data_IF_500329907129
#
_entry.id   IF_500329907129
#
_cell.length_a   1.000
_cell.length_b   1.000
_cell.length_c   1.000
_cell.angle_alpha   90.00
_cell.angle_beta   90.00
_cell.angle_gamma   90.00
#
_symmetry.space_group_name_H-M   'P 1'
#
loop_
_entity.id
_entity.type
_entity.pdbx_description
1 polymer ?
#
# COMPACT_ATOMS: atom_id res chain seq x y z
N UNK A 1 44.61 -34.02 31.83
CA UNK A 1 46.10 -33.90 32.73
C UNK A 1 47.44 -33.75 32.01
N UNK A 2 48.70 -33.80 31.89
CA UNK A 2 49.84 -34.09 31.49
C UNK A 2 50.79 -34.31 32.84
N UNK A 3 51.67 -36.02 32.12
CA UNK A 3 52.51 -36.41 33.25
C UNK A 3 53.66 -36.67 32.11
N UNK A 4 54.79 -36.25 32.81
CA UNK A 4 56.35 -35.74 31.70
C UNK A 4 56.07 -35.55 30.42
N UNK A 5 54.92 -34.48 30.26
CA UNK A 5 54.51 -34.07 29.22
C UNK A 5 54.00 -35.10 27.85
N UNK A 6 53.45 -36.10 28.62
CA UNK A 6 52.59 -36.96 27.74
C UNK A 6 51.33 -36.77 28.30
N UNK A 7 49.98 -36.67 27.01
CA UNK A 7 48.76 -36.39 27.61
C UNK A 7 48.07 -37.88 27.68
N UNK A 8 47.85 -38.13 29.34
CA UNK A 8 47.89 -39.63 30.30
C UNK A 8 45.71 -39.56 29.65
N UNK A 9 45.19 -38.39 30.29
CA UNK A 9 44.15 -38.59 30.08
C UNK A 9 43.57 -36.93 29.74
N UNK A 10 42.23 -37.27 29.17
CA UNK A 10 41.57 -36.46 28.89
C UNK A 10 39.97 -36.11 29.29
N UNK A 11 39.93 -35.91 30.59
CA UNK A 11 38.72 -35.76 30.88
C UNK A 11 37.59 -34.70 30.68
N UNK A 12 36.76 -35.14 30.15
CA UNK A 12 35.58 -33.79 29.46
C UNK A 12 35.60 -33.11 30.51
N UNK A 13 36.06 -32.08 31.13
CA UNK A 13 35.21 -31.36 32.49
C UNK A 13 34.12 -30.00 31.81
N UNK A 14 33.13 -30.89 31.08
CA UNK A 14 32.02 -30.47 30.62
C UNK A 14 32.13 -29.70 29.27
N UNK A 15 31.05 -29.98 28.55
CA UNK A 15 30.80 -29.94 27.77
C UNK A 15 29.81 -28.21 27.44
N UNK A 16 30.87 -27.33 27.40
CA UNK A 16 30.14 -25.79 27.23
C UNK A 16 29.21 -26.43 25.97
N UNK A 17 28.12 -26.10 26.05
CA UNK A 17 27.06 -26.73 24.43
C UNK A 17 27.31 -25.05 23.70
N UNK A 18 28.59 -24.24 23.09
CA UNK A 18 28.17 -22.94 22.47
C UNK A 18 27.00 -22.97 21.51
N UNK A 19 25.89 -23.03 22.26
CA UNK A 19 24.86 -22.80 21.15
C UNK A 19 25.45 -21.09 20.33
N UNK A 20 25.55 -21.62 18.87
CA UNK A 20 26.06 -20.84 18.01
C UNK A 20 24.99 -19.51 18.54
N UNK A 21 25.86 -18.17 18.78
CA UNK A 21 25.27 -16.74 18.99
C UNK A 21 24.50 -16.69 18.25
N UNK A 22 22.87 -16.84 17.99
CA UNK A 22 21.84 -16.27 17.53
C UNK A 22 22.62 -14.98 17.27
N UNK A 23 22.75 -14.78 16.38
CA UNK A 23 23.03 -12.71 15.86
C UNK A 23 21.72 -12.36 16.27
N UNK A 24 22.07 -11.85 17.47
CA UNK A 24 21.04 -11.02 18.10
C UNK A 24 21.15 -9.90 16.94
N UNK A 25 19.88 -10.06 15.85
CA UNK A 25 19.42 -8.93 15.45
C UNK A 25 19.08 -8.28 16.48
N UNK A 26 19.99 -6.94 16.98
CA UNK A 26 19.88 -5.55 17.34
C UNK A 26 19.09 -5.51 16.21
N UNK A 27 17.94 -5.59 16.47
CA UNK A 27 16.71 -4.26 15.82
C UNK A 27 17.19 -3.12 16.78
N UNK A 28 17.97 -2.29 16.05
CA UNK A 28 18.27 -1.24 16.66
C UNK A 28 16.70 -0.65 16.73
N UNK A 29 16.56 0.11 17.96
CA UNK A 29 14.57 0.13 17.91
C UNK A 29 14.83 1.73 16.83
N UNK A 30 14.77 1.72 15.65
CA UNK A 30 14.46 3.16 14.98
C UNK A 30 13.05 2.68 15.53
N UNK A 31 12.67 4.08 16.72
CA UNK A 31 11.79 4.62 16.95
C UNK A 31 10.31 4.36 15.99
N UNK A 32 9.60 3.42 16.18
CA UNK A 32 8.31 3.29 15.36
C UNK A 32 8.08 4.18 15.42
N UNK A 33 8.04 4.75 14.37
CA UNK A 33 6.87 6.30 13.64
C UNK A 33 5.68 5.69 13.14
N UNK A 34 4.62 5.08 13.71
CA UNK A 34 3.52 4.73 13.06
C UNK A 34 3.80 5.22 11.90
N UNK A 35 3.39 6.47 11.67
CA UNK A 35 2.93 7.25 10.49
C UNK A 35 3.64 7.70 9.46
N UNK A 36 5.45 6.90 9.39
CA UNK A 36 6.38 7.03 7.81
C UNK A 36 6.38 5.64 8.02
N UNK A 37 6.40 5.69 6.61
CA UNK A 37 6.57 4.06 5.48
C UNK A 37 8.25 4.10 5.87
N UNK A 38 8.20 2.36 5.42
CA UNK A 38 9.32 1.74 5.35
C UNK A 38 9.51 1.75 3.77
N UNK A 39 10.47 2.38 3.39
CA UNK A 39 10.57 2.59 1.93
C UNK A 39 11.17 0.56 1.38
N UNK A 40 11.37 0.43 2.61
CA UNK A 40 12.10 -1.25 1.64
C UNK A 40 10.80 -2.15 1.86
N UNK A 41 9.52 -1.68 2.03
CA UNK A 41 8.88 -2.87 1.99
C UNK A 41 7.25 -2.19 1.91
N UNK A 42 6.59 -2.25 0.31
CA UNK A 42 5.15 -1.65 0.24
C UNK A 42 4.30 -2.94 0.27
N UNK A 43 3.57 -3.44 1.02
CA UNK A 43 2.14 -3.90 1.19
C UNK A 43 1.55 -3.64 -0.57
N UNK A 44 0.86 -5.06 -0.89
CA UNK A 44 -0.09 -4.34 -2.34
C UNK A 44 -1.18 -4.37 -1.96
N UNK A 45 -1.99 -2.90 -2.58
CA UNK A 45 -3.08 -2.28 -1.83
C UNK A 45 -4.58 -3.37 -1.91
N UNK A 46 -4.17 -4.45 -2.62
CA UNK A 46 -5.87 -5.90 -2.73
C UNK A 46 -5.19 -6.89 -2.10
N UNK A 47 -6.36 -8.37 -2.37
CA UNK A 47 -5.43 -9.36 -1.73
C UNK A 47 -5.89 -9.95 -3.30
N UNK A 48 -4.98 -11.16 -2.93
CA UNK A 48 -5.13 -11.96 -4.19
C UNK A 48 -6.26 -12.68 -4.00
N UNK A 49 -6.84 -13.64 -5.41
CA UNK A 49 -6.60 -13.51 -6.65
C UNK A 49 -7.16 -11.97 -7.23
N UNK A 50 -6.12 -11.32 -8.18
CA UNK A 50 -6.29 -10.11 -8.22
C UNK A 50 -5.75 -9.90 -10.31
N UNK A 51 -6.47 -8.95 -10.82
CA UNK A 51 -6.64 -8.61 -12.18
C UNK A 51 -5.80 -7.07 -12.74
N UNK A 52 -4.90 -6.78 -13.23
CA UNK A 52 -4.74 -5.85 -13.80
C UNK A 52 -5.21 -5.09 -15.53
N UNK A 53 -6.13 -4.11 -14.82
CA UNK A 53 -6.93 -4.49 -16.10
C UNK A 53 -6.58 -3.01 -17.06
N UNK A 54 -6.26 -1.93 -16.08
CA UNK A 54 -4.93 -1.06 -17.24
C UNK A 54 -3.88 -0.62 -16.45
N UNK A 55 -2.64 -0.35 -17.51
CA UNK A 55 -1.44 -0.43 -16.73
C UNK A 55 -1.11 1.24 -16.86
N UNK A 56 0.10 1.75 -15.92
CA UNK A 56 0.94 3.06 -16.40
C UNK A 56 1.04 3.24 -17.97
N UNK A 57 0.31 3.87 -18.65
CA UNK A 57 0.42 3.76 -19.55
C UNK A 57 0.26 4.84 -20.47
N UNK A 58 0.25 5.26 -21.58
CA UNK A 58 -0.66 6.14 -22.67
C UNK A 58 -1.86 4.93 -23.10
N UNK A 59 -3.23 5.86 -22.88
CA UNK A 59 -4.35 5.16 -23.58
C UNK A 59 -5.13 6.28 -24.11
N UNK A 60 -6.21 5.89 -25.44
CA UNK A 60 -6.99 6.89 -25.89
C UNK A 60 -6.43 8.56 -25.95
N UNK A 61 -5.63 8.51 -25.43
CA UNK A 61 -4.65 10.16 -26.01
C UNK A 61 -4.46 10.68 -25.10
N UNK A 62 -4.64 9.95 -23.74
CA UNK A 62 -4.50 10.28 -22.32
C UNK A 62 -3.23 9.67 -21.64
N UNK A 63 -2.24 10.09 -21.05
CA UNK A 63 -1.47 8.94 -20.08
C UNK A 63 -2.65 8.72 -18.78
N UNK A 64 -2.36 7.20 -18.61
CA UNK A 64 -2.86 6.81 -17.28
C UNK A 64 -1.76 7.10 -15.95
N UNK A 65 -1.68 8.02 -15.14
CA UNK A 65 -0.85 7.38 -14.12
C UNK A 65 -1.02 6.99 -13.16
N UNK A 66 -1.85 5.93 -13.15
CA UNK A 66 -1.97 5.02 -11.80
C UNK A 66 -1.78 3.34 -12.55
N UNK A 67 -2.51 2.34 -12.04
CA UNK A 67 -3.02 1.12 -12.48
C UNK A 67 -3.87 0.59 -11.84
N UNK A 68 -4.75 0.27 -12.86
CA UNK A 68 -6.13 -0.42 -12.69
C UNK A 68 -6.01 -1.55 -12.40
N UNK A 69 -6.48 -2.18 -10.89
CA UNK A 69 -7.20 -3.38 -10.20
C UNK A 69 -8.25 -3.86 -9.92
N UNK A 70 -8.57 -5.12 -10.69
CA UNK A 70 -9.83 -5.69 -10.03
C UNK A 70 -9.82 -6.67 -9.39
N UNK A 71 -10.42 -6.64 -8.26
CA UNK A 71 -10.66 -7.87 -7.66
C UNK A 71 -12.29 -8.11 -7.29
N UNK A 72 -13.38 -7.38 -7.69
CA UNK A 72 -14.20 -7.35 -7.01
C UNK A 72 -14.99 -6.62 -6.58
N UNK A 73 -16.35 -5.83 -6.98
CA UNK A 73 -16.77 -5.16 -5.68
C UNK A 73 -17.17 -5.12 -4.47
N UNK A 74 -16.78 -4.01 -3.52
CA UNK A 74 -17.02 -4.08 -2.53
C UNK A 74 -15.70 -5.02 -1.66
N UNK A 75 -14.72 -5.35 -2.36
CA UNK A 75 -13.55 -5.93 -1.44
C UNK A 75 -12.54 -5.24 -1.21
N UNK A 76 -11.71 -5.57 -0.34
CA UNK A 76 -11.52 -5.04 0.57
C UNK A 76 -10.02 -4.23 0.40
N UNK A 77 -9.53 -2.56 0.09
CA UNK A 77 -8.46 -2.00 -0.16
C UNK A 77 -7.71 -1.55 1.23
N UNK A 78 -6.08 -1.64 0.98
CA UNK A 78 -5.54 -1.45 1.95
C UNK A 78 -4.34 -0.20 1.98
N UNK A 79 -4.12 0.14 2.80
CA UNK A 79 -2.82 0.86 2.57
C UNK A 79 -1.75 0.47 2.14
N UNK A 80 -1.12 0.93 1.58
CA UNK A 80 0.79 0.55 0.76
C UNK A 80 1.60 0.14 1.94
N UNK A 81 1.65 1.49 2.52
CA UNK A 81 2.37 1.39 3.45
C UNK A 81 2.14 2.34 5.02
N UNK A 82 2.75 2.34 5.99
CA UNK A 82 2.31 3.54 7.09
C UNK A 82 2.79 5.15 6.29
N UNK A 83 1.10 5.68 7.25
CA UNK A 83 1.44 6.94 6.85
C UNK A 83 0.24 7.87 7.61
N UNK A 84 -0.10 9.30 7.02
CA UNK A 84 -1.34 9.83 7.53
C UNK A 84 -2.19 10.17 6.11
N UNK A 85 -3.48 9.92 6.48
CA UNK A 85 -4.19 10.44 5.74
C UNK A 85 -4.33 11.93 4.96
N UNK A 86 -3.89 12.28 3.87
CA UNK A 86 -3.66 13.70 3.24
C UNK A 86 -4.71 14.42 2.71
N UNK A 87 -6.10 13.69 2.62
CA UNK A 87 -6.92 14.13 1.31
C UNK A 87 -8.13 12.96 1.57
N UNK A 88 -9.27 13.24 1.40
CA UNK A 88 -10.65 11.80 1.68
C UNK A 88 -11.62 13.00 1.00
N UNK A 89 -11.77 12.29 -0.11
CA UNK A 89 -13.19 12.59 -0.99
C UNK A 89 -14.26 11.64 -0.78
N UNK A 90 -15.30 11.91 -0.60
CA UNK A 90 -16.35 11.12 -0.11
C UNK A 90 -18.13 12.02 -0.86
N UNK A 91 -18.88 10.92 -0.76
CA UNK A 91 -20.62 10.88 -0.82
C UNK A 91 -20.81 11.08 -2.81
N UNK A 92 -19.63 10.64 -3.27
CA UNK A 92 -20.13 10.43 -4.80
C UNK A 92 -21.07 8.92 -4.65
N UNK A 93 -22.25 9.33 -5.83
CA UNK A 93 -22.75 8.44 -6.18
C UNK A 93 -22.72 7.70 -7.84
N UNK A 94 -22.72 6.45 -8.19
CA UNK A 94 -22.20 5.73 -8.91
C UNK A 94 -22.75 6.27 -10.59
N UNK A 95 -22.03 6.19 -11.21
CA UNK A 95 -22.39 7.32 -12.19
C UNK A 95 -22.48 8.44 -12.62
N UNK A 96 -21.99 8.95 -11.83
CA UNK A 96 -21.59 10.13 -11.69
C UNK A 96 -19.95 10.83 -11.63
N UNK A 97 -20.02 10.86 -13.07
CA UNK A 97 -18.84 11.03 -13.72
C UNK A 97 -18.08 12.31 -13.43
N UNK A 98 -18.70 13.35 -13.12
CA UNK A 98 -17.73 14.95 -12.80
C UNK A 98 -17.68 14.35 -11.13
N UNK A 99 -18.14 13.52 -10.03
CA UNK A 99 -17.41 13.78 -8.58
C UNK A 99 -16.40 13.80 -8.48
N UNK A 100 -15.72 14.45 -7.63
CA UNK A 100 -14.54 14.28 -7.03
C UNK A 100 -13.48 14.77 -8.24
N UNK A 101 -13.84 15.52 -9.35
CA UNK A 101 -13.17 15.58 -10.70
C UNK A 101 -12.78 14.57 -11.41
N UNK A 102 -13.64 13.19 -11.06
CA UNK A 102 -13.86 12.17 -11.79
C UNK A 102 -13.17 11.07 -10.90
N UNK A 103 -12.64 11.84 -9.70
CA UNK A 103 -11.75 10.51 -9.08
C UNK A 103 -12.81 9.29 -8.24
N UNK A 104 -14.24 10.16 -7.74
CA UNK A 104 -15.43 8.87 -7.49
C UNK A 104 -14.60 9.40 -6.25
N UNK A 105 -15.30 8.51 -5.12
CA UNK A 105 -14.73 8.39 -3.94
C UNK A 105 -13.33 7.97 -3.92
N UNK A 106 -12.44 8.59 -2.64
CA UNK A 106 -11.01 8.78 -3.16
C UNK A 106 -10.01 8.48 -1.57
N UNK A 107 -9.28 8.26 -1.49
CA UNK A 107 -8.24 8.66 -0.33
C UNK A 107 -7.04 8.77 -0.94
N UNK A 108 -5.96 10.00 -0.38
CA UNK A 108 -4.57 10.26 -0.19
C UNK A 108 -3.88 9.80 0.81
N UNK A 109 -3.45 9.19 0.70
CA UNK A 109 -1.78 8.78 1.86
C UNK A 109 -0.78 9.42 2.00
N UNK A 110 -0.17 10.69 2.41
CA UNK A 110 1.20 10.62 2.68
C UNK A 110 1.71 10.03 3.80
N UNK A 111 3.12 9.27 3.17
CA UNK A 111 4.09 8.38 4.21
C UNK A 111 4.95 8.84 4.82
N UNK A 112 5.07 10.87 5.00
CA UNK A 112 5.78 11.34 5.04
C UNK A 112 7.60 11.03 5.18
N UNK A 113 7.88 10.49 4.40
CA UNK A 113 9.01 10.14 4.04
C UNK A 113 9.38 10.10 2.46
N UNK A 114 10.78 10.89 1.62
CA UNK A 114 11.09 11.03 0.34
C UNK A 114 9.60 11.23 -0.08
N UNK A 115 8.77 12.26 0.32
CA UNK A 115 7.70 12.63 -0.59
C UNK A 115 6.67 11.75 -0.90
N UNK A 116 6.62 10.43 -0.81
CA UNK A 116 5.76 9.52 -1.42
C UNK A 116 4.34 10.06 -0.97
N UNK A 117 3.48 9.80 -1.38
CA UNK A 117 2.45 9.24 -1.88
C UNK A 117 1.30 8.29 -2.59
N UNK A 118 0.48 7.50 -1.53
CA UNK A 118 -0.34 6.84 -2.68
C UNK A 118 -2.01 7.09 -2.31
N UNK A 119 -2.26 7.07 -3.82
CA UNK A 119 -4.15 7.56 -4.04
C UNK A 119 -4.11 6.24 -4.35
N UNK A 120 -6.11 6.14 -4.13
CA UNK A 120 -6.76 5.48 -4.82
C UNK A 120 -8.57 5.42 -4.37
N UNK A 121 -8.56 5.70 -5.87
CA UNK A 121 -9.79 6.28 -5.96
C UNK A 121 -10.97 5.08 -6.77
N UNK A 122 -12.40 5.25 -6.93
CA UNK A 122 -13.08 5.11 -7.35
C UNK A 122 -14.05 4.46 -5.90
N UNK A 123 -13.43 4.53 -5.18
CA UNK A 123 -14.11 3.33 -3.65
C UNK A 123 -15.47 3.44 -3.85
N UNK A 124 -16.25 2.65 -3.19
CA UNK A 124 -17.14 2.35 -2.85
C UNK A 124 -17.80 2.16 -1.50
N UNK A 125 -16.53 2.75 -0.45
CA UNK A 125 -16.82 3.02 1.04
C UNK A 125 -15.42 2.91 1.46
N UNK A 126 -15.09 4.61 2.54
CA UNK A 126 -13.97 4.64 3.13
C UNK A 126 -14.26 4.83 4.49
N UNK A 127 -13.16 3.92 5.19
CA UNK A 127 -12.95 4.02 6.60
C UNK A 127 -12.05 4.63 7.28
N UNK A 128 -11.75 5.81 6.62
CA UNK A 128 -10.22 6.41 7.37
C UNK A 128 -11.20 7.68 7.06
N UNK A 129 -10.16 8.69 8.10
CA UNK A 129 -10.85 9.93 8.01
C UNK A 129 -9.23 11.14 7.37
N UNK A 130 -9.20 12.50 7.11
CA UNK A 130 -8.59 13.24 6.89
C UNK A 130 -7.59 13.34 8.24
N UNK A 131 -5.87 13.54 8.17
CA UNK A 131 -5.43 13.43 9.40
C UNK A 131 -5.67 12.69 10.62
N UNK A 132 -5.87 11.19 10.14
CA UNK A 132 -6.07 10.31 10.43
C UNK A 132 -4.68 9.26 10.19
N UNK A 133 -3.94 8.59 11.17
CA UNK A 133 -2.86 7.73 11.16
C UNK A 133 -2.93 6.59 10.61
N UNK A 134 -1.99 5.82 9.73
CA UNK A 134 -2.63 4.33 8.83
C UNK A 134 -1.87 3.71 9.27
N UNK A 135 -1.22 2.27 9.29
CA UNK A 135 -0.44 1.32 9.55
C UNK A 135 -0.41 0.51 7.85
N UNK A 136 0.75 0.11 7.19
CA UNK A 136 1.03 -0.59 6.07
C UNK A 136 -0.02 -1.99 6.02
N UNK A 137 -0.65 -2.44 5.28
CA UNK A 137 -1.99 -3.32 5.27
C UNK A 137 -3.00 -3.30 6.04
N UNK A 138 -3.47 -1.90 6.65
CA UNK A 138 -4.36 -1.63 7.08
C UNK A 138 -5.45 -1.30 6.27
N UNK A 139 -6.91 -2.00 6.46
CA UNK A 139 -8.04 -1.82 5.68
C UNK A 139 -8.08 0.05 5.74
N UNK A 140 -8.19 0.40 4.41
CA UNK A 140 -8.97 1.79 4.53
C UNK A 140 -9.80 1.82 3.32
N UNK A 141 -11.00 1.19 2.27
CA UNK A 141 -12.19 1.20 2.64
C UNK A 141 -12.36 -0.15 1.23
N UNK A 142 -12.98 -0.17 0.64
CA UNK A 142 -13.73 -1.09 -0.26
C UNK A 142 -13.33 -0.57 -1.94
N UNK A 143 -13.37 -1.20 -2.67
CA UNK A 143 -13.55 -1.20 -4.29
C UNK A 143 -14.52 -1.08 -4.67
N UNK A 144 -14.86 0.10 -5.49
CA UNK A 144 -16.07 -0.07 -6.05
C UNK A 144 -16.18 1.12 -7.57
N UNK A 145 -16.65 1.74 -7.96
CA UNK A 145 -16.97 2.36 -9.31
C UNK A 145 -18.15 3.97 -9.11
N UNK A 146 -17.60 4.33 -8.32
CA UNK A 146 -17.70 5.92 -8.08
C UNK A 146 -16.67 6.50 -9.29
N UNK A 147 -17.51 7.73 -9.52
CA UNK A 147 -16.38 8.53 -10.52
C UNK A 147 -16.83 8.20 -11.71
N UNK A 148 -15.81 8.92 -12.46
CA UNK A 148 -15.26 8.48 -14.02
C UNK A 148 -15.12 7.25 -14.36
N UNK A 149 -15.51 5.98 -14.21
CA UNK A 149 -15.28 4.95 -14.76
C UNK A 149 -15.73 3.82 -16.05
N UNK A 150 -14.96 3.38 -16.25
CA UNK A 150 -15.52 2.67 -18.03
C UNK A 150 -15.67 1.23 -18.02
N UNK A 151 -16.59 0.38 -18.14
CA UNK A 151 -18.10 1.34 -18.56
C UNK A 151 -18.62 1.78 -17.15
N UNK A 152 -18.89 3.02 -17.72
CA UNK A 152 -19.70 3.91 -16.73
C UNK A 152 -21.19 3.20 -16.46
N UNK A 153 -20.84 2.98 -15.10
CA UNK A 153 -23.18 2.66 -14.90
C UNK A 153 -24.06 3.99 -14.95
N UNK A 154 -25.29 3.55 -14.89
CA UNK A 154 -26.34 4.11 -14.92
C UNK A 154 -26.08 5.45 -13.81
N UNK A 155 -26.15 6.27 -13.89
CA UNK A 155 -26.56 7.56 -12.36
C UNK A 155 -27.50 7.06 -11.30
N UNK A 156 -26.79 6.54 -10.17
CA UNK A 156 -27.88 5.93 -9.02
C UNK A 156 -27.73 4.43 -8.96
N UNK A 157 -27.41 4.01 -10.09
CA UNK A 157 -27.85 2.42 -10.31
C UNK A 157 -27.06 1.41 -9.55
N UNK A 158 -27.52 0.57 -9.19
CA UNK A 158 -26.99 -0.42 -8.46
C UNK A 158 -25.87 -1.77 -9.10
N UNK A 159 -25.80 -0.97 -10.75
CA UNK A 159 -24.60 -1.74 -11.33
C UNK A 159 -23.09 -2.03 -10.93
N UNK A 160 -22.37 -2.78 -11.08
CA UNK A 160 -21.39 -3.06 -10.78
C UNK A 160 -20.08 -2.67 -11.88
N UNK A 161 -20.34 -2.07 -12.90
CA UNK A 161 -19.78 -2.21 -14.09
C UNK A 161 -19.07 -0.79 -14.10
N UNK A 162 -18.02 -1.55 -14.51
CA UNK A 162 -16.42 -0.54 -14.34
C UNK A 162 -15.92 -0.37 -13.12
N UNK A 163 -16.64 -1.41 -11.79
CA UNK A 163 -15.53 -1.70 -10.99
C UNK A 163 -14.04 -1.55 -10.96
N UNK A 164 -13.02 -1.17 -10.62
CA UNK A 164 -11.99 -1.45 -10.33
C UNK A 164 -11.25 -0.41 -8.85
N UNK A 165 -9.92 -0.73 -8.63
CA UNK A 165 -9.18 0.61 -7.82
C UNK A 165 -8.43 1.44 -8.73
N UNK A 166 -8.63 2.34 -9.26
CA UNK A 166 -7.50 3.08 -9.77
C UNK A 166 -6.09 3.66 -8.54
N UNK A 167 -4.97 2.81 -8.71
CA UNK A 167 -4.26 3.02 -7.41
C UNK A 167 -2.77 3.63 -8.20
N UNK A 168 -2.64 5.40 -7.62
CA UNK A 168 -1.73 5.82 -8.52
C UNK A 168 -0.37 6.27 -7.26
N UNK A 169 1.01 6.52 -7.31
CA UNK A 169 1.64 6.60 -6.83
C UNK A 169 2.60 7.61 -7.22
N UNK A 170 2.70 8.80 -6.09
CA UNK A 170 3.22 10.26 -6.31
C UNK A 170 5.06 10.66 -5.61
N UNK A 171 5.66 11.59 -6.36
CA UNK A 171 6.52 11.87 -5.64
C UNK A 171 5.95 13.34 -5.56
N UNK A 172 5.84 13.84 -4.07
CA UNK A 172 5.28 15.00 -3.79
C UNK A 172 3.90 15.10 -3.75
N UNK A 173 3.39 15.84 -3.57
CA UNK A 173 1.78 16.21 -3.49
C UNK A 173 0.71 15.87 -4.48
N UNK A 174 -0.07 14.69 -4.59
CA UNK A 174 -1.15 14.84 -5.71
C UNK A 174 -1.91 15.82 -6.01
N UNK A 175 -1.19 16.36 -7.61
CA UNK A 175 -2.56 17.22 -7.94
C UNK A 175 -1.73 18.80 -7.76
N UNK A 176 -1.26 18.89 -6.93
CA UNK A 176 -0.30 20.11 -6.73
C UNK A 176 1.12 20.34 -6.70
N UNK A 177 1.71 19.61 -7.56
CA UNK A 177 3.10 19.85 -8.08
C UNK A 177 3.84 19.05 -8.22
N UNK A 178 2.93 17.44 -7.84
CA UNK A 178 4.06 16.17 -7.74
C UNK A 178 3.68 15.65 -8.91
N UNK A 179 4.79 14.45 -8.86
CA UNK A 179 5.08 13.97 -10.32
C UNK A 179 4.56 12.60 -10.09
N UNK A 180 3.57 11.80 -10.92
CA UNK A 180 3.43 10.53 -10.40
C UNK A 180 4.53 9.56 -11.35
N UNK A 181 4.62 8.76 -10.72
CA UNK A 181 5.77 7.46 -11.06
C UNK A 181 5.07 5.81 -11.02
N UNK A 182 5.50 5.17 -11.92
CA UNK A 182 4.83 3.94 -11.82
C UNK A 182 4.72 3.50 -10.75
N UNK A 183 3.81 2.87 -10.34
CA UNK A 183 3.27 2.11 -9.23
C UNK A 183 3.43 0.98 -8.99
N UNK A 184 4.41 0.26 -9.65
CA UNK A 184 5.02 -1.05 -10.08
C UNK A 184 6.47 -0.49 -9.50
N UNK A 185 6.84 0.32 -9.39
CA UNK A 185 8.54 0.62 -8.67
C UNK A 185 8.28 0.24 -7.61
N UNK A 186 7.50 0.36 -6.27
CA UNK A 186 7.41 0.18 -5.18
C UNK A 186 7.73 -1.76 -4.78
N UNK A 187 6.92 -2.04 -6.14
CA UNK A 187 7.17 -4.04 -5.41
C UNK A 187 8.06 -4.53 -6.34
#
# INVERSE_FOLDING_TARGET
>A
QYINGQLVDVALVGSVEIKPSVSKILVKGDKYIPNVADLSYWAWPTKKPYTITTYYQYRWGAFHAAIDIYVGFGSPIYAANNGTIADVGSGCVRGDTKCNNGRGNYIIINHNIGGYYTQYMHLNSINVRKGQTVSRGQKIATMGNTGYVVPTPAYGSSSYAGTHLDFGVWIGVPYGGGTHINPFSLY
#
